data_IF_971456861647
#
_entry.id   IF_971456861647
#
_cell.length_a   1.000
_cell.length_b   1.000
_cell.length_c   1.000
_cell.angle_alpha   90.00
_cell.angle_beta   90.00
_cell.angle_gamma   90.00
#
_symmetry.space_group_name_H-M   'P 1'
#
loop_
_entity.id
_entity.type
_entity.pdbx_description
1 polymer ?
#
# COMPACT_ATOMS: atom_id res chain seq x y z
N UNK A 1 42.53 -9.05 4.27
CA UNK A 1 41.95 -9.46 2.95
C UNK A 1 40.35 -10.14 4.53
N UNK A 2 39.96 -9.37 4.81
CA UNK A 2 38.56 -9.63 5.80
C UNK A 2 37.73 -8.93 5.56
N UNK A 3 37.91 -8.67 4.33
CA UNK A 3 35.76 -7.63 4.14
C UNK A 3 34.44 -8.87 3.35
N UNK A 4 34.10 -9.60 3.43
CA UNK A 4 33.46 -10.51 2.93
C UNK A 4 32.43 -11.34 3.59
N UNK A 5 32.99 -11.59 4.50
CA UNK A 5 32.76 -13.22 5.71
C UNK A 5 32.11 -12.18 6.79
N UNK A 6 32.34 -10.95 7.04
CA UNK A 6 32.08 -10.81 8.50
C UNK A 6 31.15 -9.69 8.60
N UNK A 7 30.54 -9.75 7.34
CA UNK A 7 28.92 -8.76 6.74
C UNK A 7 27.82 -9.53 6.63
N UNK A 8 28.19 -10.79 6.65
CA UNK A 8 27.47 -11.92 6.34
C UNK A 8 26.94 -12.11 7.85
N UNK A 9 27.39 -11.57 9.37
CA UNK A 9 27.43 -12.20 10.37
C UNK A 9 26.34 -10.94 11.22
N UNK A 10 26.30 -9.63 10.34
CA UNK A 10 25.83 -8.48 11.11
C UNK A 10 24.46 -8.15 10.55
N UNK A 11 23.91 -8.84 9.13
CA UNK A 11 23.10 -8.84 8.25
C UNK A 11 22.17 -10.08 8.08
N UNK A 12 21.67 -10.72 8.78
CA UNK A 12 21.20 -11.96 8.79
C UNK A 12 19.74 -12.18 7.68
N UNK A 13 18.98 -11.35 7.88
CA UNK A 13 17.98 -11.02 7.42
C UNK A 13 18.09 -11.39 5.92
N UNK A 14 19.10 -10.18 5.69
CA UNK A 14 19.72 -9.95 4.13
C UNK A 14 20.01 -11.30 2.96
N UNK A 15 20.99 -12.14 4.29
CA UNK A 15 21.61 -13.26 3.30
C UNK A 15 19.87 -14.32 2.70
N UNK A 16 19.22 -14.37 3.74
CA UNK A 16 17.88 -15.11 3.73
C UNK A 16 17.40 -14.46 2.56
N UNK A 17 17.04 -13.23 1.90
CA UNK A 17 16.69 -12.82 1.10
C UNK A 17 16.87 -13.02 0.02
N UNK A 18 18.75 -12.71 -0.41
CA UNK A 18 19.63 -13.10 -0.94
C UNK A 18 19.69 -14.48 -1.51
N UNK A 19 19.72 -15.55 -0.76
CA UNK A 19 19.09 -17.08 -1.07
C UNK A 19 18.16 -17.22 -1.97
N UNK A 20 17.26 -16.28 -1.40
CA UNK A 20 15.89 -16.43 -1.68
C UNK A 20 15.11 -17.49 -0.47
N UNK A 21 15.59 -17.65 0.79
CA UNK A 21 14.89 -18.59 1.42
C UNK A 21 13.85 -18.01 2.17
N UNK A 22 12.75 -17.56 1.04
CA UNK A 22 12.09 -16.92 1.76
C UNK A 22 10.59 -17.49 3.04
N UNK A 23 10.95 -18.55 2.89
CA UNK A 23 10.48 -19.52 4.02
C UNK A 23 11.35 -19.75 5.23
N UNK A 24 12.05 -19.01 5.63
CA UNK A 24 13.13 -18.88 6.67
C UNK A 24 12.86 -17.13 7.29
N UNK A 25 12.62 -16.41 5.93
CA UNK A 25 12.41 -15.46 6.11
C UNK A 25 11.09 -14.94 6.78
N UNK A 26 10.48 -15.62 6.18
CA UNK A 26 9.24 -15.44 7.12
C UNK A 26 8.89 -15.40 8.51
N UNK A 27 9.69 -16.53 9.05
CA UNK A 27 9.62 -17.49 10.61
C UNK A 27 10.56 -16.09 10.90
N UNK A 28 11.55 -15.49 10.95
CA UNK A 28 12.66 -14.48 10.92
C UNK A 28 11.48 -13.48 10.96
N UNK A 29 10.61 -12.52 10.46
CA UNK A 29 10.38 -11.60 10.55
C UNK A 29 9.39 -11.10 11.26
N UNK A 30 9.07 -12.16 11.98
CA UNK A 30 7.91 -12.01 13.15
C UNK A 30 8.58 -11.34 14.21
N UNK A 31 9.65 -10.83 14.36
CA UNK A 31 9.80 -9.95 15.71
C UNK A 31 10.68 -9.21 14.70
N UNK A 32 11.56 -9.05 13.99
CA UNK A 32 12.35 -8.45 13.88
C UNK A 32 12.06 -6.52 12.66
N UNK A 33 12.80 -6.42 12.46
CA UNK A 33 12.71 -4.80 11.53
C UNK A 33 12.50 -5.05 10.15
N UNK A 34 11.43 -5.03 9.60
CA UNK A 34 11.21 -5.80 7.80
C UNK A 34 12.46 -4.27 7.09
N UNK A 35 12.30 -3.15 7.73
CA UNK A 35 13.20 -1.93 7.16
C UNK A 35 14.71 -1.81 7.27
N UNK A 36 15.43 -3.15 8.12
CA UNK A 36 16.68 -2.69 7.92
C UNK A 36 17.48 -2.80 6.61
N UNK A 37 18.78 -2.18 6.99
CA UNK A 37 19.12 -1.62 5.75
C UNK A 37 20.63 -2.60 5.42
N UNK A 38 20.78 -2.62 4.27
CA UNK A 38 22.31 -3.32 3.99
C UNK A 38 23.33 -2.42 3.81
N UNK A 39 25.04 -2.66 4.15
CA UNK A 39 26.08 -1.73 3.72
C UNK A 39 25.92 -0.69 2.52
N UNK A 40 24.97 -1.32 1.60
CA UNK A 40 24.62 -0.41 0.47
C UNK A 40 23.04 0.08 0.62
N UNK A 41 22.84 0.77 1.92
CA UNK A 41 21.82 1.24 2.40
C UNK A 41 20.21 0.87 1.54
N UNK A 42 20.57 -0.45 1.12
CA UNK A 42 18.96 -1.05 0.49
C UNK A 42 18.13 -1.77 1.76
N UNK A 43 16.66 -1.40 1.64
CA UNK A 43 16.06 -2.08 2.40
C UNK A 43 15.91 -4.12 2.41
N UNK A 44 15.74 -5.13 3.00
CA UNK A 44 15.37 -5.84 2.23
C UNK A 44 14.57 -6.00 1.02
N UNK A 45 13.60 -5.71 1.39
CA UNK A 45 12.53 -5.13 -0.29
C UNK A 45 12.98 -4.60 -1.46
N UNK A 46 14.22 -3.62 -1.24
CA UNK A 46 14.92 -3.27 -2.74
C UNK A 46 15.67 -4.90 -3.15
N UNK A 47 16.51 -5.01 -1.88
CA UNK A 47 16.89 -6.63 -2.00
C UNK A 47 16.54 -7.18 -2.93
N UNK A 48 14.99 -7.79 -2.66
CA UNK A 48 14.31 -9.02 -3.07
C UNK A 48 14.15 -8.68 -4.31
N UNK A 49 13.82 -6.98 -4.99
CA UNK A 49 13.03 -6.54 -6.13
C UNK A 49 14.47 -7.42 -7.14
N UNK A 50 15.67 -6.22 -6.50
CA UNK A 50 17.13 -6.26 -7.25
C UNK A 50 17.36 -7.80 -7.81
N UNK A 51 17.17 -8.73 -7.05
CA UNK A 51 17.50 -9.83 -7.40
C UNK A 51 16.09 -10.47 -8.20
N UNK A 52 14.93 -10.33 -8.35
CA UNK A 52 14.23 -10.66 -9.09
C UNK A 52 13.55 -12.22 -8.25
N UNK A 53 13.96 -11.98 -6.90
CA UNK A 53 13.08 -13.04 -6.33
C UNK A 53 11.45 -12.73 -5.52
N UNK A 54 10.79 -12.68 -6.15
CA UNK A 54 9.31 -12.93 -5.93
C UNK A 54 8.67 -13.02 -4.91
N UNK A 55 8.96 -14.43 -4.20
CA UNK A 55 8.56 -14.83 -2.62
C UNK A 55 9.22 -13.96 -1.64
N UNK A 56 10.37 -13.55 -2.13
CA UNK A 56 10.86 -12.97 -0.82
C UNK A 56 10.48 -11.51 -1.12
N UNK A 57 9.70 -10.90 -1.84
CA UNK A 57 8.92 -9.71 -2.16
C UNK A 57 7.95 -9.75 -1.58
N UNK A 58 7.18 -10.86 -1.77
CA UNK A 58 5.52 -10.72 -1.18
C UNK A 58 5.63 -11.14 0.47
N UNK A 59 6.58 -11.99 0.64
CA UNK A 59 6.40 -12.03 1.91
C UNK A 59 6.75 -10.73 2.83
N UNK A 60 7.98 -9.75 2.30
CA UNK A 60 8.22 -8.62 2.87
C UNK A 60 6.91 -7.65 3.16
N UNK A 61 6.20 -7.76 1.73
CA UNK A 61 5.20 -6.94 1.68
C UNK A 61 3.88 -7.32 2.58
N UNK A 62 3.79 -8.74 2.56
CA UNK A 62 2.64 -9.19 3.54
C UNK A 62 3.05 -8.79 5.22
N UNK A 63 4.50 -8.50 5.61
CA UNK A 63 5.00 -7.67 6.62
C UNK A 63 4.94 -6.26 6.62
N UNK A 64 4.39 -5.69 5.81
CA UNK A 64 4.12 -3.96 5.54
C UNK A 64 5.60 -3.63 5.39
N UNK A 65 6.39 -3.90 4.68
CA UNK A 65 7.56 -2.87 4.13
C UNK A 65 7.22 -2.43 3.24
N UNK A 66 7.94 -1.15 3.39
CA UNK A 66 7.59 0.21 2.82
C UNK A 66 7.96 0.48 1.73
N UNK A 67 7.45 0.62 0.67
CA UNK A 67 7.72 0.86 -0.90
C UNK A 67 7.68 1.91 -1.03
N UNK A 68 8.01 3.14 -0.41
CA UNK A 68 8.04 3.83 -0.50
C UNK A 68 9.26 4.62 -0.25
N UNK A 69 10.11 4.07 0.57
CA UNK A 69 11.47 3.82 0.96
C UNK A 69 12.68 4.28 -0.30
N UNK A 70 13.45 5.25 -0.29
CA UNK A 70 14.24 5.38 -0.99
C UNK A 70 15.58 4.61 -0.68
N UNK A 71 16.47 3.83 -1.60
CA UNK A 71 17.76 3.62 -1.96
C UNK A 71 18.79 4.51 -1.40
N UNK A 72 19.86 4.45 -1.23
CA UNK A 72 21.10 5.61 -1.62
C UNK A 72 21.58 6.40 -2.54
N UNK A 73 21.00 5.74 -3.88
CA UNK A 73 20.85 6.37 -5.06
C UNK A 73 19.38 7.11 -5.17
N UNK A 74 18.80 7.07 -3.84
CA UNK A 74 17.04 7.96 -4.35
C UNK A 74 16.44 7.05 -5.00
N UNK A 75 16.62 5.67 -5.43
CA UNK A 75 15.30 5.18 -5.84
C UNK A 75 14.40 4.65 -4.92
N UNK A 76 13.22 4.44 -5.77
CA UNK A 76 12.16 3.35 -4.87
C UNK A 76 12.14 2.16 -5.17
N UNK A 77 11.19 1.60 -4.29
CA UNK A 77 11.25 -0.12 -4.57
C UNK A 77 10.74 -0.11 -6.11
N UNK A 78 9.71 0.76 -6.30
CA UNK A 78 9.07 0.71 -7.58
C UNK A 78 9.93 0.93 -8.36
N UNK A 79 10.81 2.11 -8.81
CA UNK A 79 12.15 2.47 -9.57
C UNK A 79 12.84 1.01 -9.74
N UNK A 80 13.23 0.73 -9.06
CA UNK A 80 14.02 -0.90 -8.96
C UNK A 80 12.93 -1.88 -9.55
N UNK A 81 11.76 -1.91 -9.21
CA UNK A 81 11.04 -3.00 -9.83
C UNK A 81 10.81 -3.23 -11.62
N UNK A 82 10.61 -1.89 -12.12
CA UNK A 82 10.61 -1.62 -13.14
C UNK A 82 11.73 -0.92 -14.06
N UNK A 83 13.06 -1.05 -13.58
CA UNK A 83 14.14 -0.98 -13.79
C UNK A 83 14.83 -2.70 -14.29
N UNK A 84 13.58 -3.71 -13.47
CA UNK A 84 13.95 -4.74 -13.77
C UNK A 84 13.78 -5.56 -15.25
N UNK A 85 12.66 -5.04 -15.49
CA UNK A 85 12.08 -5.36 -16.43
C UNK A 85 10.98 -6.46 -16.27
N UNK A 86 10.69 -6.73 -15.07
CA UNK A 86 9.83 -7.98 -14.49
C UNK A 86 8.87 -7.38 -14.52
N UNK A 87 7.48 -7.55 -15.50
CA UNK A 87 5.63 -7.43 -15.10
C UNK A 87 5.39 -8.10 -13.82
N UNK A 88 6.00 -9.01 -13.39
CA UNK A 88 5.23 -9.78 -12.02
C UNK A 88 5.72 -8.83 -11.04
N UNK A 89 7.00 -8.35 -11.04
CA UNK A 89 7.61 -7.54 -9.95
C UNK A 89 6.81 -6.48 -9.97
N UNK A 90 6.80 -5.46 -10.79
CA UNK A 90 6.34 -4.36 -10.65
C UNK A 90 4.58 -4.78 -10.48
N UNK A 91 3.99 -5.18 -10.88
CA UNK A 91 2.22 -5.74 -10.73
C UNK A 91 2.21 -6.00 -8.79
N UNK A 92 3.11 -6.65 -8.15
CA UNK A 92 3.18 -7.40 -6.81
C UNK A 92 3.85 -6.07 -5.73
N UNK A 93 4.42 -5.19 -6.04
CA UNK A 93 4.81 -4.14 -5.76
C UNK A 93 3.61 -2.78 -5.65
N UNK A 94 3.15 -2.82 -6.95
CA UNK A 94 2.01 -1.62 -7.10
C UNK A 94 0.42 -1.82 -6.29
N UNK A 95 0.35 -3.25 -6.15
CA UNK A 95 -0.58 -3.88 -5.71
C UNK A 95 -0.93 -3.64 -4.01
N UNK A 96 0.36 -3.96 -3.51
CA UNK A 96 0.92 -3.48 -2.38
C UNK A 96 0.61 -1.88 -1.54
N UNK A 97 1.44 -1.12 -2.81
CA UNK A 97 1.17 0.11 -2.38
C UNK A 97 -0.34 1.09 -2.77
N UNK A 98 -1.09 0.58 -3.73
CA UNK A 98 -2.68 1.06 -4.27
C UNK A 98 -3.72 0.71 -2.81
N UNK A 99 -2.93 -0.70 -2.09
CA UNK A 99 -3.94 -1.49 -0.93
C UNK A 99 -3.60 -0.33 0.80
N UNK A 100 -2.23 0.20 0.20
CA UNK A 100 -1.70 1.01 1.62
C UNK A 100 -2.44 2.56 1.39
N UNK A 101 -2.61 2.64 0.32
CA UNK A 101 -2.87 3.89 -0.14
C UNK A 101 -4.22 4.36 -0.21
N UNK A 102 -4.83 3.31 -0.34
CA UNK A 102 -6.36 2.92 -0.12
C UNK A 102 -7.01 2.82 1.32
N UNK A 103 -6.02 1.88 2.00
CA UNK A 103 -5.96 1.85 3.73
C UNK A 103 -6.16 3.18 4.35
N UNK A 104 -4.88 3.68 3.72
CA UNK A 104 -4.63 5.19 4.41
C UNK A 104 -5.99 6.39 3.99
N UNK A 105 -6.03 6.18 2.49
CA UNK A 105 -7.71 7.15 2.31
C UNK A 105 -9.10 6.60 2.88
N UNK A 106 -9.33 5.39 3.22
CA UNK A 106 -10.35 4.56 3.92
C UNK A 106 -9.85 4.74 5.51
N UNK A 107 -8.93 5.10 6.26
CA UNK A 107 -8.98 5.60 7.39
C UNK A 107 -9.34 6.90 7.73
N UNK A 108 -9.89 8.01 6.60
CA UNK A 108 -10.43 9.30 6.51
C UNK A 108 -11.63 9.36 6.44
N UNK A 109 -12.05 8.34 5.48
CA UNK A 109 -13.45 8.02 4.93
C UNK A 109 -14.38 7.25 6.09
N UNK A 110 -13.79 6.36 7.22
CA UNK A 110 -14.83 5.23 7.85
C UNK A 110 -15.47 5.93 8.83
N UNK A 111 -15.23 7.56 9.47
CA UNK A 111 -16.36 8.16 10.40
C UNK A 111 -17.17 8.38 9.87
N UNK A 112 -17.76 8.85 8.62
CA UNK A 112 -19.22 9.17 7.77
C UNK A 112 -19.72 7.64 7.30
N UNK A 113 -18.89 7.05 6.73
CA UNK A 113 -19.68 5.35 6.91
C UNK A 113 -20.02 4.80 7.92
N UNK A 114 -19.05 4.93 8.83
CA UNK A 114 -19.53 4.32 10.31
C UNK A 114 -20.71 5.60 11.12
N UNK A 115 -20.88 6.78 10.52
CA UNK A 115 -22.15 7.20 11.19
C UNK A 115 -23.22 7.17 10.23
N UNK A 116 -22.86 6.50 8.84
CA UNK A 116 -24.02 6.17 8.32
C UNK A 116 -24.77 4.71 9.01
N UNK A 117 -23.99 3.84 9.11
CA UNK A 117 -24.28 2.86 9.61
C UNK A 117 -24.70 2.97 11.48
N UNK A 118 -24.42 3.85 12.07
CA UNK A 118 -25.01 3.76 12.92
C UNK A 118 -26.23 4.73 13.29
N UNK A 119 -26.64 5.37 12.37
CA UNK A 119 -27.52 6.28 12.28
C UNK A 119 -28.42 5.75 11.35
N UNK A 120 -29.10 4.76 11.26
CA UNK A 120 -30.77 4.94 10.16
C UNK A 120 -31.09 6.06 10.24
N UNK A 121 -30.99 7.03 10.55
CA UNK A 121 -32.35 8.26 10.92
C UNK A 121 -31.40 9.10 9.96
N UNK A 122 -30.21 9.09 10.33
CA UNK A 122 -29.49 10.30 8.75
C UNK A 122 -29.88 10.25 7.62
N UNK A 123 -30.13 9.10 7.08
CA UNK A 123 -30.66 8.82 5.46
C UNK A 123 -32.26 9.35 5.66
N UNK A 124 -32.78 9.39 6.86
CA UNK A 124 -34.06 9.65 6.87
C UNK A 124 -34.35 11.22 6.68
N UNK A 125 -33.47 11.82 7.30
CA UNK A 125 -33.03 13.02 7.97
C UNK A 125 -32.44 13.72 6.65
N UNK A 126 -32.06 13.34 5.57
CA UNK A 126 -31.46 13.74 4.46
C UNK A 126 -32.75 14.22 3.78
N UNK A 127 -33.32 13.32 3.81
CA UNK A 127 -34.47 13.04 2.70
C UNK A 127 -35.42 13.79 3.17
N UNK A 128 -35.98 14.24 4.29
CA UNK A 128 -36.98 14.82 4.89
C UNK A 128 -36.46 16.21 4.75
N UNK A 129 -35.40 16.78 4.91
CA UNK A 129 -34.82 17.82 4.48
C UNK A 129 -34.90 18.48 2.55
N UNK A 130 -34.62 17.67 1.72
CA UNK A 130 -34.48 17.18 0.35
C UNK A 130 -36.14 17.38 -0.13
N UNK A 131 -37.66 16.77 0.91
CA UNK A 131 -38.88 17.09 0.84
C UNK A 131 -39.19 18.21 1.10
N UNK A 132 -38.92 18.81 2.20
CA UNK A 132 -39.35 20.24 3.05
C UNK A 132 -38.81 21.35 1.90
N UNK A 133 -37.53 21.56 1.71
CA UNK A 133 -37.04 22.55 0.82
C UNK A 133 -37.82 22.69 -1.00
N UNK A 134 -37.86 21.02 -1.32
CA UNK A 134 -39.26 21.14 -2.62
C UNK A 134 -40.30 21.44 -2.38
N UNK A 135 -40.84 21.69 -1.24
CA UNK A 135 -42.55 21.44 -0.43
C UNK A 135 -42.59 23.38 -0.54
N UNK A 136 -41.48 24.05 0.37
CA UNK A 136 -41.58 25.27 0.69
C UNK A 136 -40.87 26.62 -0.63
N UNK A 137 -40.71 26.14 -1.62
CA UNK A 137 -39.93 26.54 -3.05
C UNK A 137 -40.16 26.46 -4.24
N UNK A 138 -41.66 27.06 -4.46
CA UNK A 138 -42.15 26.21 -5.89
C UNK A 138 -41.51 26.76 -7.08
N UNK A 139 -40.42 27.76 -7.07
CA UNK A 139 -39.96 28.87 -8.03
C UNK A 139 -38.28 28.20 -8.66
N UNK A 140 -37.85 26.81 -8.06
CA UNK A 140 -36.66 27.14 -8.65
C UNK A 140 -36.91 25.24 -9.58
N UNK A 141 -37.77 25.57 -10.65
CA UNK A 141 -38.30 24.25 -11.36
C UNK A 141 -37.25 24.49 -13.00
N UNK A 142 -36.57 25.73 -12.79
CA UNK A 142 -35.37 25.76 -14.12
C UNK A 142 -34.10 25.38 -13.87
N UNK A 143 -33.32 24.08 -13.94
CA UNK A 143 -32.37 23.15 -14.04
C UNK A 143 -32.23 22.06 -13.20
N UNK A 144 -33.01 21.22 -14.26
CA UNK A 144 -32.60 19.54 -14.03
C UNK A 144 -33.42 19.23 -15.72
N UNK A 145 -32.06 19.50 -16.20
CA UNK A 145 -31.86 18.64 -17.84
C UNK A 145 -30.97 17.70 -18.28
N UNK A 146 -30.02 17.72 -17.25
CA UNK A 146 -28.57 16.92 -17.42
C UNK A 146 -28.71 15.92 -16.80
N UNK A 147 -30.02 15.07 -16.23
CA UNK A 147 -29.72 13.25 -15.30
C UNK A 147 -30.53 13.27 -15.23
N UNK A 148 -31.27 12.63 -16.81
CA UNK A 148 -31.21 11.41 -16.97
C UNK A 148 -31.27 10.40 -17.97
N UNK A 149 -29.72 10.85 -18.55
CA UNK A 149 -29.10 9.83 -19.20
C UNK A 149 -27.91 8.87 -19.16
N UNK A 150 -28.33 8.74 -17.36
CA UNK A 150 -26.88 7.53 -16.76
C UNK A 150 -27.47 6.35 -16.17
N UNK A 151 -28.50 5.76 -16.45
CA UNK A 151 -28.51 4.66 -16.25
C UNK A 151 -28.79 3.72 -17.82
#
# INVERSE_FOLDING_TARGET
MSSASDASGHFPLHLLVWNNDYQQLEKELRGQNVEALDPRGRTLLHLAVSLGHLESARVLLRHKADVTKENRDGWTVLHEAVSTGDPEMVYIVLQHRDYHNTSMALEGVPELLQKILETPDFYVQMKWEFTIFHSFHPQLKLKRRYIKDLF
#
